data_IF_332193551549
#
_entry.id   IF_332193551549
#
_cell.length_a   1.000
_cell.length_b   1.000
_cell.length_c   1.000
_cell.angle_alpha   90.00
_cell.angle_beta   90.00
_cell.angle_gamma   90.00
#
_symmetry.space_group_name_H-M   'P 1'
#
loop_
_entity.id
_entity.type
_entity.pdbx_description
1 polymer ?
#
# COMPACT_ATOMS: atom_id res chain seq x y z
N UNK A 1 -39.56 26.81 -55.69
CA UNK A 1 -39.57 28.17 -55.61
C UNK A 1 -38.96 29.17 -54.63
N UNK A 2 -37.59 29.86 -54.65
CA UNK A 2 -36.84 30.57 -54.23
C UNK A 2 -36.57 30.22 -52.87
N UNK A 3 -34.77 29.89 -52.85
CA UNK A 3 -34.05 31.17 -52.59
C UNK A 3 -33.92 31.65 -51.63
N UNK A 4 -33.30 31.46 -50.18
CA UNK A 4 -32.02 32.14 -50.00
C UNK A 4 -31.84 33.53 -49.57
N UNK A 5 -30.77 33.29 -48.14
CA UNK A 5 -30.12 34.61 -47.74
C UNK A 5 -29.73 34.12 -46.13
N UNK A 6 -28.80 34.05 -45.77
CA UNK A 6 -27.17 34.92 -46.07
C UNK A 6 -26.35 34.51 -45.05
N UNK A 7 -25.34 34.26 -44.64
CA UNK A 7 -24.00 33.92 -45.21
C UNK A 7 -22.49 33.94 -44.32
N UNK A 8 -21.56 33.67 -44.65
CA UNK A 8 -20.42 34.08 -44.26
C UNK A 8 -19.94 32.67 -43.05
N UNK A 9 -18.69 32.20 -43.08
CA UNK A 9 -17.21 32.45 -43.71
C UNK A 9 -16.41 30.98 -43.38
N UNK A 10 -15.27 31.29 -44.33
CA UNK A 10 -14.11 31.05 -43.95
C UNK A 10 -13.45 30.80 -42.70
N UNK A 11 -11.96 29.88 -42.43
CA UNK A 11 -11.25 29.38 -43.04
C UNK A 11 -10.29 28.68 -41.89
N UNK A 12 -9.39 28.04 -42.61
CA UNK A 12 -7.85 28.19 -42.17
C UNK A 12 -7.49 26.58 -41.28
N UNK A 13 -7.25 25.41 -42.32
CA UNK A 13 -6.64 24.13 -41.62
C UNK A 13 -5.24 24.65 -41.83
N UNK A 14 -4.22 25.04 -40.89
CA UNK A 14 -2.35 25.50 -41.22
C UNK A 14 -1.74 24.05 -40.80
N UNK A 15 -0.79 23.62 -41.70
CA UNK A 15 0.10 22.86 -41.53
C UNK A 15 0.95 23.12 -40.66
N UNK A 16 1.84 22.17 -39.86
CA UNK A 16 3.25 22.53 -39.54
C UNK A 16 3.38 21.55 -38.65
N UNK A 17 4.68 20.59 -38.22
CA UNK A 17 6.15 20.29 -39.43
C UNK A 17 6.57 19.65 -38.36
N UNK A 18 7.17 18.25 -39.20
CA UNK A 18 8.47 17.85 -38.89
C UNK A 18 8.40 16.80 -37.83
N UNK A 19 8.96 15.70 -38.15
CA UNK A 19 10.05 14.77 -37.48
C UNK A 19 10.99 14.47 -38.07
N UNK A 20 12.12 14.96 -38.47
CA UNK A 20 13.25 14.37 -38.68
C UNK A 20 14.31 14.18 -37.86
N UNK A 21 14.95 12.81 -37.37
CA UNK A 21 16.54 12.38 -38.20
C UNK A 21 16.64 11.13 -37.03
N UNK A 22 16.84 10.33 -37.95
CA UNK A 22 18.33 9.03 -38.02
C UNK A 22 18.04 8.39 -36.87
N UNK A 23 18.02 7.05 -37.27
CA UNK A 23 18.76 5.71 -36.82
C UNK A 23 20.11 6.04 -37.46
N UNK A 24 20.83 5.82 -35.71
CA UNK A 24 22.07 5.18 -35.97
C UNK A 24 22.57 4.15 -35.35
N UNK A 25 22.54 3.06 -36.47
CA UNK A 25 22.63 1.61 -36.49
C UNK A 25 24.13 1.74 -35.53
N UNK A 26 24.50 1.16 -34.55
CA UNK A 26 25.72 0.82 -33.81
C UNK A 26 25.97 -0.28 -33.52
N UNK A 27 27.12 -0.78 -34.52
CA UNK A 27 27.63 -1.97 -34.91
C UNK A 27 27.96 -2.96 -33.95
N UNK A 28 27.86 -4.25 -33.90
CA UNK A 28 28.71 -5.49 -33.66
C UNK A 28 29.99 -5.36 -33.66
N UNK A 29 31.12 -6.03 -32.87
CA UNK A 29 32.25 -6.13 -32.78
C UNK A 29 32.29 -7.93 -32.77
N UNK A 30 32.81 -8.87 -33.60
CA UNK A 30 33.41 -10.26 -33.40
C UNK A 30 34.60 -9.68 -33.06
N UNK A 31 35.62 -10.24 -33.23
CA UNK A 31 35.99 -11.89 -32.36
C UNK A 31 37.43 -11.87 -31.55
N UNK A 32 37.59 -13.02 -31.57
CA UNK A 32 38.92 -14.09 -31.52
C UNK A 32 39.15 -14.59 -30.14
N UNK A 33 38.85 -15.71 -30.53
CA UNK A 33 39.28 -17.15 -29.48
C UNK A 33 40.95 -17.23 -29.12
N UNK A 34 41.60 -17.25 -28.12
CA UNK A 34 42.98 -18.05 -27.77
C UNK A 34 42.77 -18.43 -26.16
N UNK A 35 42.66 -20.08 -26.10
CA UNK A 35 42.77 -19.83 -24.48
C UNK A 35 43.99 -20.29 -24.41
N UNK A 36 43.85 -20.44 -22.71
CA UNK A 36 44.61 -21.18 -21.57
C UNK A 36 44.55 -21.27 -20.08
N UNK A 37 43.77 -22.25 -19.62
CA UNK A 37 44.04 -22.37 -17.74
C UNK A 37 43.63 -21.51 -17.11
N UNK A 38 42.63 -22.32 -16.39
CA UNK A 38 42.84 -22.80 -15.17
C UNK A 38 42.91 -22.37 -14.04
N UNK A 39 42.29 -21.57 -13.27
CA UNK A 39 41.92 -20.94 -12.00
C UNK A 39 40.38 -19.95 -11.86
N UNK A 40 39.89 -19.41 -13.48
CA UNK A 40 39.12 -18.29 -13.64
C UNK A 40 37.52 -18.77 -13.34
N UNK A 41 37.18 -20.20 -13.07
CA UNK A 41 35.66 -20.25 -13.30
C UNK A 41 34.90 -20.22 -11.90
N UNK A 42 35.16 -19.79 -10.88
CA UNK A 42 34.92 -19.87 -9.87
C UNK A 42 34.32 -18.33 -9.02
N UNK A 43 35.00 -17.49 -9.70
CA UNK A 43 34.93 -16.08 -9.33
C UNK A 43 34.11 -15.21 -10.53
N UNK A 44 34.49 -15.85 -12.18
CA UNK A 44 33.61 -15.31 -12.95
C UNK A 44 32.03 -15.72 -13.22
N UNK A 45 31.92 -17.10 -12.15
CA UNK A 45 30.59 -17.40 -12.20
C UNK A 45 29.87 -16.60 -11.24
N UNK A 46 30.57 -16.21 -10.02
CA UNK A 46 29.71 -15.08 -9.17
C UNK A 46 29.69 -13.46 -9.48
N UNK A 47 31.18 -13.44 -10.63
CA UNK A 47 30.83 -12.13 -11.10
C UNK A 47 29.01 -12.30 -12.34
N UNK A 48 29.35 -13.20 -13.22
CA UNK A 48 28.08 -13.03 -13.91
C UNK A 48 27.19 -13.43 -13.19
N UNK A 49 26.91 -13.83 -11.94
CA UNK A 49 25.64 -13.66 -11.23
C UNK A 49 25.33 -12.48 -11.06
N UNK A 50 26.12 -11.73 -10.30
CA UNK A 50 26.54 -10.07 -9.63
C UNK A 50 26.03 -9.16 -10.70
N UNK A 51 26.99 -9.32 -12.25
CA UNK A 51 26.32 -8.77 -13.40
C UNK A 51 24.55 -9.72 -14.21
N UNK A 52 24.28 -10.47 -13.99
CA UNK A 52 23.12 -10.76 -14.03
C UNK A 52 21.80 -10.11 -12.93
N UNK A 53 22.09 -9.81 -11.83
CA UNK A 53 21.48 -9.24 -10.73
C UNK A 53 21.58 -8.47 -10.99
N UNK A 54 22.50 -7.33 -11.33
CA UNK A 54 22.70 -5.87 -11.65
C UNK A 54 22.08 -5.21 -13.08
N UNK A 55 22.02 -6.33 -14.10
CA UNK A 55 21.29 -6.33 -15.38
C UNK A 55 19.64 -6.65 -15.41
N UNK A 56 19.03 -7.90 -14.16
CA UNK A 56 17.75 -7.72 -14.07
C UNK A 56 17.40 -6.44 -13.06
N UNK A 57 17.87 -5.99 -12.10
CA UNK A 57 17.73 -5.13 -11.72
C UNK A 57 17.67 -3.53 -12.30
N UNK A 58 18.76 -3.46 -13.51
CA UNK A 58 18.46 -1.99 -14.25
C UNK A 58 17.44 -2.96 -15.71
N UNK A 59 17.02 -3.93 -15.73
CA UNK A 59 16.02 -4.05 -16.89
C UNK A 59 14.65 -3.82 -15.77
N UNK A 60 14.47 -4.47 -14.39
CA UNK A 60 13.42 -3.81 -13.97
C UNK A 60 13.08 -2.58 -13.56
N UNK A 61 14.35 -1.87 -13.31
CA UNK A 61 14.51 -0.66 -13.45
C UNK A 61 13.51 0.17 -14.70
N UNK A 62 14.13 0.01 -15.95
CA UNK A 62 13.98 -0.23 -17.35
C UNK A 62 12.46 -0.49 -17.33
N UNK A 63 11.73 -1.45 -17.08
CA UNK A 63 10.48 -2.24 -17.17
C UNK A 63 9.81 -1.13 -16.46
N UNK A 64 9.59 -1.12 -15.57
CA UNK A 64 9.04 -0.51 -13.92
C UNK A 64 9.28 1.01 -13.46
N UNK A 65 10.68 1.27 -13.76
CA UNK A 65 11.41 2.74 -13.17
C UNK A 65 12.03 3.67 -13.85
N UNK A 66 11.05 3.61 -15.09
CA UNK A 66 10.73 5.23 -16.17
C UNK A 66 11.51 5.45 -17.17
N UNK A 67 11.34 4.85 -18.59
CA UNK A 67 11.38 5.58 -19.89
C UNK A 67 10.37 5.31 -20.34
N UNK A 68 9.29 6.07 -19.14
CA UNK A 68 8.04 6.58 -20.17
C UNK A 68 7.80 8.44 -19.88
N UNK A 69 7.81 8.93 -21.08
CA UNK A 69 7.73 9.70 -20.93
C UNK A 69 6.19 10.30 -21.08
N UNK A 70 5.21 9.58 -20.34
CA UNK A 70 4.08 9.78 -19.86
C UNK A 70 3.74 10.81 -19.02
N UNK A 71 3.26 12.30 -19.32
CA UNK A 71 2.57 13.06 -18.86
C UNK A 71 2.08 12.29 -17.36
N UNK A 72 2.64 13.46 -16.48
CA UNK A 72 2.16 13.49 -15.42
C UNK A 72 1.16 13.31 -15.00
N UNK A 73 0.66 12.28 -13.80
CA UNK A 73 -0.82 12.27 -13.02
C UNK A 73 -1.52 13.27 -12.88
N UNK A 74 -2.06 14.10 -13.65
CA UNK A 74 -3.20 15.46 -13.51
C UNK A 74 -4.25 15.12 -12.71
N UNK A 75 -4.19 15.33 -11.29
CA UNK A 75 -5.71 15.67 -10.86
C UNK A 75 -6.44 16.47 -11.41
N UNK A 76 -7.73 15.89 -11.50
CA UNK A 76 -8.62 16.96 -11.47
C UNK A 76 -9.17 18.22 -10.31
N UNK A 77 -9.08 19.26 -11.42
CA UNK A 77 -9.11 20.49 -10.33
C UNK A 77 -10.70 20.74 -10.25
N UNK A 78 -11.81 19.60 -10.89
CA UNK A 78 -13.28 20.01 -10.43
C UNK A 78 -13.94 19.14 -9.59
N UNK A 79 -13.17 17.24 -9.41
CA UNK A 79 -14.18 16.75 -8.55
C UNK A 79 -12.83 16.41 -7.76
N UNK A 80 -13.61 16.52 -6.09
CA UNK A 80 -12.90 16.03 -4.74
C UNK A 80 -12.27 14.84 -5.02
N UNK A 81 -11.10 14.22 -4.37
CA UNK A 81 -10.22 13.67 -4.00
C UNK A 81 -10.82 13.00 -2.61
N UNK A 82 -10.69 11.83 -2.75
CA UNK A 82 -10.95 10.44 -1.65
C UNK A 82 -9.37 10.21 -1.43
N UNK A 83 -9.36 10.56 0.11
CA UNK A 83 -8.11 9.82 0.56
C UNK A 83 -7.93 9.42 1.59
N UNK A 84 -8.24 7.96 1.90
CA UNK A 84 -8.59 7.15 3.08
C UNK A 84 -9.52 7.66 3.90
N UNK A 85 -10.78 8.29 3.37
CA UNK A 85 -12.35 8.47 4.33
C UNK A 85 -11.92 10.05 4.35
N UNK A 86 -10.93 10.87 3.96
CA UNK A 86 -11.07 12.45 3.67
C UNK A 86 -11.11 12.71 2.10
N UNK A 87 -11.98 13.45 2.19
CA UNK A 87 -12.24 14.49 0.68
C UNK A 87 -11.85 15.45 0.64
N UNK A 88 -11.15 15.70 -0.48
CA UNK A 88 -10.31 17.22 -0.67
C UNK A 88 -10.37 17.37 -1.99
N UNK A 89 -11.92 19.21 -1.77
CA UNK A 89 -11.71 19.83 -3.09
C UNK A 89 -10.12 20.49 -3.36
N UNK A 90 -9.90 20.11 -4.52
CA UNK A 90 -8.44 20.37 -5.05
C UNK A 90 -8.32 21.81 -5.66
N UNK A 91 -9.22 23.16 -5.16
CA UNK A 91 -8.77 24.55 -4.75
C UNK A 91 -7.87 24.89 -3.93
N UNK A 92 -7.60 26.17 -4.71
CA UNK A 92 -6.14 26.68 -3.88
C UNK A 92 -5.64 26.37 -2.77
N UNK A 93 -6.82 26.18 -1.83
CA UNK A 93 -6.26 26.08 -0.28
C UNK A 93 -6.46 24.83 0.27
N UNK A 94 -6.88 23.76 -0.37
CA UNK A 94 -7.05 22.16 0.42
C UNK A 94 -5.86 21.50 -0.08
N UNK A 95 -5.38 21.70 -1.58
CA UNK A 95 -4.31 21.04 -2.33
C UNK A 95 -3.29 20.84 -1.60
N UNK A 96 -2.68 22.24 -0.58
CA UNK A 96 -1.50 22.15 0.11
C UNK A 96 -1.91 20.90 1.21
N UNK A 97 -3.48 20.94 2.04
CA UNK A 97 -3.51 19.90 2.79
C UNK A 97 -4.07 18.35 2.11
N UNK A 98 -4.15 18.25 0.95
CA UNK A 98 -3.95 16.80 0.59
C UNK A 98 -2.69 16.64 0.06
N UNK A 99 -1.63 17.74 -0.24
CA UNK A 99 -0.50 17.06 -0.66
C UNK A 99 0.64 16.89 0.69
N UNK A 100 0.28 17.46 1.77
CA UNK A 100 0.82 16.87 2.83
C UNK A 100 0.15 15.63 3.53
N UNK A 101 -0.63 15.27 3.82
CA UNK A 101 -1.41 14.30 3.65
C UNK A 101 -1.35 13.18 2.84
N UNK A 102 -1.17 13.49 1.90
CA UNK A 102 -0.20 12.02 0.81
C UNK A 102 0.89 11.55 1.30
N UNK A 103 1.50 12.77 1.47
CA UNK A 103 3.11 12.97 1.57
C UNK A 103 3.70 12.57 3.03
N UNK A 104 2.62 12.20 3.78
CA UNK A 104 2.70 11.36 4.99
C UNK A 104 2.46 10.56 5.14
N UNK A 105 1.88 9.65 3.98
CA UNK A 105 2.10 8.06 4.00
C UNK A 105 3.31 7.32 3.72
N UNK A 106 3.57 6.73 4.72
CA UNK A 106 4.27 5.78 4.73
C UNK A 106 4.60 4.64 3.60
N UNK A 107 5.53 4.78 2.54
CA UNK A 107 6.04 4.40 1.45
C UNK A 107 6.86 3.38 1.46
N UNK A 108 6.49 1.76 1.66
CA UNK A 108 7.57 1.03 1.59
C UNK A 108 7.38 0.40 0.35
N UNK A 109 9.24 0.53 -0.29
CA UNK A 109 9.49 0.03 -1.34
C UNK A 109 10.06 -0.70 -1.72
N UNK A 110 11.21 -1.44 -2.64
CA UNK A 110 11.68 -2.60 -2.81
C UNK A 110 13.00 -2.06 -2.26
N UNK A 111 14.03 -2.67 -1.27
CA UNK A 111 15.21 -2.50 -1.13
C UNK A 111 16.39 -3.43 -1.34
N UNK A 112 17.52 -2.81 -1.66
CA UNK A 112 18.79 -3.12 -1.72
C UNK A 112 19.73 -3.38 -0.79
N UNK A 113 20.89 -4.19 -0.87
CA UNK A 113 21.72 -4.09 0.28
C UNK A 113 21.76 -4.53 1.78
N UNK A 114 20.14 -4.96 2.28
CA UNK A 114 19.52 -5.12 3.65
C UNK A 114 20.73 -6.92 3.75
N UNK A 115 20.80 -7.15 5.57
CA UNK A 115 21.39 -8.45 5.53
C UNK A 115 20.70 -9.64 5.24
N UNK A 116 21.53 -10.95 4.35
CA UNK A 116 20.74 -11.90 3.66
C UNK A 116 19.53 -12.38 4.48
N UNK A 117 18.46 -12.86 3.64
CA UNK A 117 17.20 -13.20 4.71
C UNK A 117 17.09 -14.66 4.85
N UNK A 118 17.17 -15.10 6.22
CA UNK A 118 17.44 -16.39 6.59
C UNK A 118 17.00 -17.79 5.58
N UNK A 119 17.38 -18.77 5.34
CA UNK A 119 17.48 -19.75 4.70
C UNK A 119 17.72 -19.22 3.04
N UNK A 120 18.39 -18.41 2.59
CA UNK A 120 18.94 -17.76 1.42
C UNK A 120 20.09 -16.86 0.98
N UNK A 121 20.50 -16.21 0.34
CA UNK A 121 21.38 -15.52 -0.36
C UNK A 121 21.01 -14.41 -1.19
N UNK A 122 19.80 -14.04 -0.53
CA UNK A 122 18.81 -12.67 -1.18
C UNK A 122 19.09 -11.55 -0.06
N UNK A 123 19.76 -10.42 -0.94
CA UNK A 123 19.87 -9.09 -0.07
C UNK A 123 19.32 -8.23 -0.86
N UNK A 124 18.14 -8.28 -1.45
CA UNK A 124 17.41 -7.55 -2.52
C UNK A 124 15.87 -8.03 -2.33
N UNK A 125 14.85 -7.55 -2.10
CA UNK A 125 13.46 -8.22 -2.24
C UNK A 125 12.81 -7.43 -3.50
N UNK A 126 13.55 -6.67 -4.74
CA UNK A 126 13.21 -6.17 -5.74
C UNK A 126 12.94 -8.04 -6.91
N UNK A 127 11.70 -7.67 -7.33
CA UNK A 127 11.03 -8.84 -8.29
C UNK A 127 10.32 -9.76 -8.01
N UNK A 128 10.06 -9.40 -6.33
CA UNK A 128 9.20 -10.48 -5.36
C UNK A 128 8.42 -10.21 -4.31
N UNK A 129 9.30 -9.21 -3.42
CA UNK A 129 8.52 -8.83 -2.14
C UNK A 129 7.57 -7.60 -2.19
N UNK A 130 6.60 -7.65 -3.57
CA UNK A 130 6.05 -6.27 -3.93
C UNK A 130 4.90 -6.26 -2.78
N UNK A 131 4.31 -7.63 -2.08
CA UNK A 131 2.80 -7.56 -1.23
C UNK A 131 3.45 -7.37 0.05
N UNK A 132 4.61 -8.26 0.31
CA UNK A 132 5.14 -8.20 1.33
C UNK A 132 5.21 -6.10 1.78
N UNK A 133 5.72 -5.23 0.76
CA UNK A 133 5.46 -4.77 0.85
C UNK A 133 4.27 -3.34 1.20
N UNK A 134 3.40 -4.03 0.57
CA UNK A 134 2.21 -3.33 0.09
C UNK A 134 1.45 -3.69 1.52
N UNK A 135 1.53 -4.89 2.41
CA UNK A 135 1.32 -5.11 3.47
C UNK A 135 1.98 -4.08 4.96
N UNK A 136 3.39 -4.06 4.70
CA UNK A 136 3.93 -3.09 5.33
C UNK A 136 3.20 -1.51 5.40
N UNK A 137 2.70 -1.42 4.39
CA UNK A 137 2.45 0.38 4.13
C UNK A 137 0.94 0.05 4.55
N UNK A 138 -0.02 -0.73 4.50
CA UNK A 138 -1.35 -0.97 5.22
C UNK A 138 -1.22 -0.81 6.55
N UNK A 139 -0.26 -1.96 7.53
CA UNK A 139 -0.07 -2.02 8.75
C UNK A 139 0.37 -0.71 9.28
N UNK A 140 1.52 -0.38 8.59
CA UNK A 140 2.32 1.17 8.96
C UNK A 140 1.21 2.40 9.12
N UNK A 141 0.47 2.23 7.98
CA UNK A 141 -0.50 3.26 8.03
C UNK A 141 -1.68 2.80 9.37
N UNK A 142 -2.07 1.86 9.93
CA UNK A 142 -3.03 1.31 11.03
C UNK A 142 -2.35 1.80 11.98
N UNK A 143 -1.15 1.44 12.25
CA UNK A 143 -0.27 1.88 13.52
C UNK A 143 0.07 3.55 13.59
N UNK A 144 0.52 4.38 12.78
CA UNK A 144 0.04 5.87 12.30
C UNK A 144 -1.52 6.05 13.32
N UNK A 145 -2.40 5.26 12.76
CA UNK A 145 -3.71 5.69 13.64
C UNK A 145 -3.44 5.38 14.71
N UNK A 146 -3.39 4.36 15.05
CA UNK A 146 -2.97 4.12 16.63
C UNK A 146 -1.83 5.00 17.44
N UNK A 147 -1.00 5.88 16.88
CA UNK A 147 -0.21 5.77 18.15
C UNK A 147 0.04 7.25 17.41
N UNK A 148 -0.31 7.93 16.72
CA UNK A 148 -0.20 9.06 16.27
C UNK A 148 -1.10 10.44 16.36
N UNK A 149 -1.08 11.45 16.81
CA UNK A 149 -2.69 12.59 17.17
C UNK A 149 -3.15 12.63 16.15
N UNK A 150 -4.93 12.56 16.05
CA UNK A 150 -5.34 13.06 14.43
C UNK A 150 -5.07 13.95 13.68
N UNK A 151 -5.17 13.61 12.57
CA UNK A 151 -4.25 14.89 11.58
C UNK A 151 -3.23 15.66 11.44
N UNK A 152 -2.60 14.23 12.21
CA UNK A 152 -0.87 14.44 12.49
C UNK A 152 -0.67 14.18 10.83
N UNK A 153 0.34 15.28 9.99
CA UNK A 153 1.35 15.09 9.04
C UNK A 153 2.89 15.05 8.88
N UNK A 154 3.30 14.62 8.42
CA UNK A 154 4.66 14.55 7.76
C UNK A 154 5.75 15.78 7.95
N UNK A 155 6.11 16.71 8.72
CA UNK A 155 7.02 17.77 8.58
C UNK A 155 7.82 17.51 8.06
N UNK A 156 7.55 17.34 6.76
CA UNK A 156 8.88 17.36 6.15
C UNK A 156 9.73 18.84 5.75
N UNK A 157 10.70 18.52 6.08
CA UNK A 157 11.66 19.97 5.84
C UNK A 157 11.42 20.31 4.45
N UNK A 158 10.77 21.82 4.83
CA UNK A 158 11.18 22.73 3.52
C UNK A 158 12.26 22.76 2.80
N UNK A 159 13.18 21.55 2.35
CA UNK A 159 14.08 21.94 1.05
C UNK A 159 13.17 21.92 0.15
N UNK A 160 13.73 23.40 -0.58
CA UNK A 160 13.16 23.81 -1.56
C UNK A 160 13.59 22.43 -2.76
N UNK A 161 12.66 21.51 -3.19
CA UNK A 161 13.06 21.55 -4.79
C UNK A 161 11.78 22.09 -5.23
N UNK A 162 12.17 23.36 -6.44
CA UNK A 162 11.94 23.91 -6.94
C UNK A 162 10.23 22.92 -8.00
N UNK A 163 8.95 23.64 -7.24
CA UNK A 163 8.41 23.35 -8.49
C UNK A 163 8.01 22.36 -9.30
N UNK A 164 7.90 20.96 -8.46
CA UNK A 164 7.47 19.74 -9.07
C UNK A 164 6.10 19.50 -9.59
N UNK A 165 5.05 20.80 -9.02
CA UNK A 165 3.95 20.87 -9.38
C UNK A 165 3.77 22.20 -10.17
N UNK A 166 4.31 22.59 -10.94
CA UNK A 166 3.88 23.81 -11.86
C UNK A 166 2.90 24.05 -12.42
N UNK A 167 1.96 24.84 -12.07
CA UNK A 167 0.88 25.58 -12.92
C UNK A 167 1.16 26.68 -13.22
N UNK A 168 2.04 26.93 -14.41
CA UNK A 168 2.40 28.31 -15.29
C UNK A 168 1.06 29.29 -15.51
N UNK A 169 1.13 30.01 -13.90
CA UNK A 169 0.64 31.36 -14.43
C UNK A 169 0.52 32.39 -14.68
N UNK A 170 0.54 32.75 -15.99
CA UNK A 170 1.22 34.03 -17.05
C UNK A 170 0.82 35.15 -16.23
N UNK A 171 0.12 35.62 -15.31
CA UNK A 171 -0.38 36.79 -15.17
C UNK A 171 0.26 37.42 -13.33
N UNK A 172 1.25 36.89 -13.09
CA UNK A 172 1.84 37.11 -11.73
C UNK A 172 3.60 37.70 -11.92
N UNK A 173 4.14 38.53 -12.96
CA UNK A 173 5.12 38.86 -13.60
C UNK A 173 4.49 40.23 -13.64
N UNK A 174 4.36 41.17 -12.31
CA UNK A 174 4.28 42.52 -12.32
C UNK A 174 4.15 42.87 -11.28
N UNK A 175 4.27 42.73 -10.12
CA UNK A 175 3.41 43.08 -8.67
C UNK A 175 5.00 43.30 -7.96
N UNK A 176 6.25 42.11 -8.33
CA UNK A 176 7.57 41.80 -7.10
C UNK A 176 8.71 43.34 -7.60
N UNK A 177 8.41 44.77 -8.23
CA UNK A 177 9.21 45.39 -7.84
C UNK A 177 8.64 46.89 -6.91
N UNK A 178 7.74 46.88 -5.66
CA UNK A 178 7.38 47.68 -5.69
C UNK A 178 6.67 47.45 -3.77
N UNK A 179 7.78 46.65 -2.81
CA UNK A 179 8.07 46.91 -1.29
C UNK A 179 9.13 46.66 -0.77
N UNK A 180 10.06 47.30 -1.30
CA UNK A 180 11.30 47.60 -0.12
C UNK A 180 11.01 48.74 0.51
N UNK A 181 10.33 48.88 2.11
CA UNK A 181 10.98 50.17 3.12
C UNK A 181 9.31 50.26 4.17
N UNK A 182 10.67 49.74 5.13
CA UNK A 182 9.96 50.15 6.34
C UNK A 182 8.91 49.35 6.92
N UNK A 183 9.33 48.80 8.52
CA UNK A 183 9.53 49.35 9.77
C UNK A 183 10.26 48.33 10.92
N UNK A 184 10.67 48.67 11.08
CA UNK A 184 11.86 48.43 12.79
C UNK A 184 11.34 48.62 14.00
N UNK A 185 10.92 47.61 14.28
CA UNK A 185 9.76 47.68 15.86
C UNK A 185 10.75 46.29 16.96
N UNK A 186 11.38 46.60 17.69
CA UNK A 186 11.78 45.93 18.62
C UNK A 186 10.49 45.47 19.52
N UNK A 187 10.33 44.11 19.57
CA UNK A 187 9.16 43.62 19.98
C UNK A 187 9.90 42.43 21.20
N UNK A 188 9.79 42.44 22.59
CA UNK A 188 10.15 41.39 23.22
C UNK A 188 10.16 39.71 22.47
N UNK A 189 10.73 39.34 22.68
CA UNK A 189 11.37 37.70 22.68
C UNK A 189 10.46 36.70 23.20
N UNK A 190 9.33 36.68 23.32
CA UNK A 190 8.76 35.60 24.18
C UNK A 190 9.43 34.17 23.95
N UNK A 191 9.84 33.60 24.75
CA UNK A 191 11.11 32.37 25.12
C UNK A 191 10.24 31.35 23.45
N UNK A 192 11.46 31.09 23.01
CA UNK A 192 11.24 30.09 21.55
C UNK A 192 11.53 28.60 22.70
N UNK A 193 11.06 29.02 24.03
CA UNK A 193 11.46 27.23 24.77
C UNK A 193 10.40 26.41 24.86
N UNK A 194 8.66 26.99 24.54
CA UNK A 194 7.48 25.88 24.58
C UNK A 194 7.26 25.47 23.73
N UNK A 195 7.86 25.34 22.60
CA UNK A 195 7.18 25.07 21.05
C UNK A 195 8.26 23.95 20.52
N UNK A 196 9.32 23.59 21.22
CA UNK A 196 9.97 22.52 20.65
C UNK A 196 10.02 21.43 21.94
N UNK A 197 9.13 20.89 22.75
CA UNK A 197 9.06 19.93 22.95
C UNK A 197 7.66 18.85 22.05
N UNK A 198 7.01 19.85 21.44
CA UNK A 198 5.84 19.05 20.89
C UNK A 198 6.15 18.28 19.58
N UNK A 199 6.95 18.91 18.76
CA UNK A 199 8.20 18.37 17.79
C UNK A 199 8.56 17.37 17.54
N UNK A 200 9.39 17.09 19.28
CA UNK A 200 9.99 15.80 19.29
C UNK A 200 9.48 14.47 19.98
N UNK A 201 8.29 14.66 20.84
CA UNK A 201 7.71 13.46 20.80
C UNK A 201 6.79 13.03 19.52
N UNK A 202 6.25 13.50 18.72
CA UNK A 202 5.75 13.06 17.77
C UNK A 202 7.19 12.39 16.26
N UNK A 203 7.97 13.61 16.10
CA UNK A 203 9.13 12.65 15.35
C UNK A 203 9.77 11.51 16.27
N UNK A 204 9.75 11.50 17.10
CA UNK A 204 10.37 10.35 17.93
C UNK A 204 9.29 9.07 17.92
N UNK A 205 8.05 9.28 17.94
CA UNK A 205 6.97 8.12 17.48
C UNK A 205 7.10 8.01 16.48
N UNK A 206 6.94 8.93 15.16
CA UNK A 206 6.93 8.78 13.64
C UNK A 206 8.17 7.51 13.62
N UNK A 207 9.82 8.09 14.03
CA UNK A 207 11.00 7.41 13.63
C UNK A 207 10.88 5.87 14.56
N UNK A 208 10.02 6.10 15.77
CA UNK A 208 10.21 4.63 16.27
C UNK A 208 8.96 3.63 15.35
N UNK A 209 8.29 4.02 14.69
CA UNK A 209 7.08 3.44 13.47
C UNK A 209 7.68 2.41 12.79
N UNK A 210 8.88 3.88 11.84
CA UNK A 210 9.40 3.77 11.01
C UNK A 210 10.49 2.60 10.69
N UNK A 211 11.37 2.48 12.21
CA UNK A 211 11.85 1.66 12.09
C UNK A 211 11.88 0.16 12.57
N UNK A 212 10.06 0.06 12.79
CA UNK A 212 9.88 -1.02 13.16
C UNK A 212 9.52 -2.04 11.25
N UNK A 213 9.97 -1.15 10.46
CA UNK A 213 9.68 -1.77 9.44
C UNK A 213 11.02 -1.69 8.71
N UNK A 214 12.03 -1.55 9.34
CA UNK A 214 13.46 -1.42 8.87
C UNK A 214 13.88 -2.90 8.21
N UNK A 215 14.52 -2.80 7.53
CA UNK A 215 15.18 -4.44 6.70
C UNK A 215 16.01 -5.18 7.17
N UNK A 216 16.10 -5.06 8.61
CA UNK A 216 16.84 -6.01 9.70
C UNK A 216 15.96 -7.26 10.31
N UNK A 217 16.56 -8.05 10.51
CA UNK A 217 16.14 -9.23 11.26
C UNK A 217 15.39 -8.96 12.56
N UNK A 218 15.95 -7.37 13.30
CA UNK A 218 15.33 -7.28 15.01
C UNK A 218 14.52 -6.35 14.35
N UNK A 219 13.80 -6.11 13.35
CA UNK A 219 12.71 -4.72 13.03
C UNK A 219 11.57 -5.56 13.23
N UNK A 220 10.29 -5.76 14.14
CA UNK A 220 9.10 -6.77 13.87
C UNK A 220 8.09 -6.84 12.19
N UNK A 221 7.98 -6.01 11.62
CA UNK A 221 7.23 -5.52 10.93
C UNK A 221 8.12 -6.07 9.57
N UNK A 222 9.56 -5.76 9.69
CA UNK A 222 10.67 -6.16 8.68
C UNK A 222 10.66 -6.91 7.58
N UNK A 223 10.93 -6.99 6.56
CA UNK A 223 11.20 -8.11 5.67
C UNK A 223 11.58 -9.43 6.13
N UNK A 224 12.65 -9.11 6.75
CA UNK A 224 13.17 -10.76 7.27
C UNK A 224 12.01 -11.66 8.60
N UNK A 225 11.36 -10.69 9.43
CA UNK A 225 10.14 -11.33 10.28
C UNK A 225 9.30 -11.82 9.52
N UNK A 226 8.48 -11.20 8.32
CA UNK A 226 7.76 -11.11 7.46
C UNK A 226 7.80 -12.40 6.39
N UNK A 227 9.19 -12.80 6.42
CA UNK A 227 9.55 -13.66 5.28
C UNK A 227 9.51 -15.46 6.26
N UNK A 228 10.20 -15.40 7.68
CA UNK A 228 10.33 -15.89 8.50
C UNK A 228 8.58 -16.51 8.93
N UNK A 229 8.03 -15.69 9.06
CA UNK A 229 6.21 -15.95 9.84
C UNK A 229 5.32 -16.19 8.81
N UNK A 230 5.85 -16.27 6.99
CA UNK A 230 5.20 -16.65 5.64
C UNK A 230 5.95 -18.37 5.50
N UNK A 231 7.15 -18.96 6.66
CA UNK A 231 7.32 -20.34 6.15
C UNK A 231 6.38 -20.92 6.21
N UNK A 232 4.93 -20.82 7.66
CA UNK A 232 4.36 -21.58 8.23
C UNK A 232 2.97 -22.18 6.92
N UNK A 233 2.72 -20.66 5.83
CA UNK A 233 2.19 -20.93 4.59
C UNK A 233 3.00 -21.60 3.95
N UNK A 234 3.95 -22.12 3.61
CA UNK A 234 4.74 -22.61 2.57
C UNK A 234 5.67 -21.45 1.74
N UNK A 235 5.54 -20.65 2.03
CA UNK A 235 6.01 -19.17 1.51
C UNK A 235 7.99 -19.17 1.91
N UNK A 236 8.85 -19.36 1.23
CA UNK A 236 9.73 -18.77 1.19
C UNK A 236 10.49 -16.84 0.57
N UNK A 237 11.60 -16.77 1.02
CA UNK A 237 12.54 -15.89 0.28
C UNK A 237 12.39 -15.85 -1.52
N UNK A 238 11.85 -15.02 -2.24
CA UNK A 238 11.83 -15.19 -3.66
C UNK A 238 10.77 -14.97 -4.17
N UNK A 239 10.01 -15.68 -3.37
CA UNK A 239 8.60 -16.40 -3.43
C UNK A 239 7.43 -15.00 -3.61
N UNK A 240 6.46 -15.44 -4.57
CA UNK A 240 5.24 -14.61 -4.45
C UNK A 240 4.31 -14.55 -3.31
N UNK A 241 3.75 -13.34 -2.49
CA UNK A 241 2.99 -13.69 -1.51
C UNK A 241 1.71 -13.26 -1.95
N UNK A 242 -0.11 -13.91 -1.72
CA UNK A 242 -1.02 -13.23 -1.90
C UNK A 242 -1.80 -12.70 -0.66
N UNK A 243 -2.51 -11.42 -1.25
CA UNK A 243 -2.96 -10.27 0.48
C UNK A 243 -3.86 -11.23 0.99
N UNK A 244 -4.06 -12.35 0.78
CA UNK A 244 -4.96 -13.21 2.34
C UNK A 244 -3.61 -13.92 3.02
N UNK A 245 -2.52 -14.35 2.60
CA UNK A 245 -1.57 -14.59 3.20
C UNK A 245 -0.88 -13.72 3.83
N UNK A 246 -0.24 -12.93 3.58
CA UNK A 246 0.06 -11.44 4.00
C UNK A 246 -0.61 -11.10 5.17
N UNK A 247 -1.85 -10.88 4.59
CA UNK A 247 -2.99 -10.61 6.41
C UNK A 247 -2.46 -11.38 7.47
N UNK A 248 -2.71 -12.88 7.01
CA UNK A 248 -2.33 -13.46 8.47
C UNK A 248 -0.86 -13.28 8.87
N UNK A 249 0.16 -13.12 8.13
CA UNK A 249 1.53 -13.03 8.19
C UNK A 249 1.68 -11.73 9.09
N UNK A 250 0.85 -10.66 8.95
CA UNK A 250 0.67 -8.97 9.69
C UNK A 250 -0.10 -9.77 11.15
N UNK A 251 -1.21 -10.19 11.05
CA UNK A 251 -1.69 -11.07 12.41
C UNK A 251 -0.88 -11.93 13.54
N UNK A 252 0.36 -12.62 12.64
CA UNK A 252 1.40 -13.10 13.75
C UNK A 252 2.42 -12.82 14.14
N UNK A 253 2.78 -11.22 13.02
CA UNK A 253 3.56 -10.14 13.25
C UNK A 253 3.10 -9.24 14.75
N UNK A 254 2.76 -9.01 14.59
CA UNK A 254 1.57 -7.91 15.47
C UNK A 254 1.44 -8.72 16.52
N UNK A 255 0.67 -9.69 17.24
CA UNK A 255 1.17 -10.83 18.03
C UNK A 255 2.34 -11.05 18.53
N UNK A 256 2.99 -10.66 18.04
CA UNK A 256 4.50 -11.39 18.32
C UNK A 256 5.47 -10.20 18.68
N UNK A 257 4.56 -8.85 18.47
CA UNK A 257 5.75 -7.91 18.52
C UNK A 257 5.73 -7.16 19.71
N UNK A 258 6.28 -5.74 20.03
CA UNK A 258 6.01 -5.45 21.30
C UNK A 258 4.73 -4.43 21.53
N UNK A 259 4.22 -3.99 20.26
CA UNK A 259 2.71 -3.67 20.41
C UNK A 259 1.88 -4.29 20.94
N UNK A 260 1.67 -4.17 22.25
CA UNK A 260 0.57 -5.15 23.06
C UNK A 260 -0.84 -4.63 23.42
N UNK A 261 -1.21 -3.61 22.95
CA UNK A 261 -2.35 -2.41 22.99
C UNK A 261 -3.12 -3.07 21.50
N UNK A 262 -2.59 -3.45 20.76
CA UNK A 262 -3.26 -3.87 19.42
C UNK A 262 -3.49 -5.29 19.06
N UNK A 263 -4.36 -5.84 18.44
CA UNK A 263 -4.83 -6.59 17.84
C UNK A 263 -5.28 -6.54 16.70
N UNK A 264 -4.67 -7.56 16.01
CA UNK A 264 -5.22 -7.97 14.39
C UNK A 264 -6.31 -9.30 14.52
N UNK A 265 -7.57 -9.02 13.96
CA UNK A 265 -8.27 -9.86 13.17
C UNK A 265 -8.38 -9.68 11.57
N UNK A 266 -8.14 -11.24 11.38
CA UNK A 266 -8.36 -11.55 9.96
C UNK A 266 -9.54 -12.26 9.41
N UNK A 267 -10.68 -12.12 8.55
CA UNK A 267 -11.98 -12.56 8.47
C UNK A 267 -11.86 -13.46 7.48
N UNK A 268 -12.59 -14.81 7.98
CA UNK A 268 -12.42 -16.23 7.35
C UNK A 268 -13.68 -16.57 6.44
N UNK A 269 -13.45 -17.09 5.61
CA UNK A 269 -14.42 -16.94 4.24
C UNK A 269 -15.62 -15.48 4.15
N UNK A 270 -14.58 -14.27 4.31
CA UNK A 270 -15.04 -13.27 3.60
C UNK A 270 -16.56 -13.53 4.99
N UNK A 271 -16.70 -13.50 6.12
CA UNK A 271 -17.21 -13.23 7.42
C UNK A 271 -16.66 -13.04 8.43
N UNK A 272 -17.06 -11.55 8.76
CA UNK A 272 -16.58 -11.62 10.83
C UNK A 272 -16.86 -11.77 11.41
N UNK A 273 -16.69 -12.52 12.30
CA UNK A 273 -17.70 -12.95 13.74
C UNK A 273 -17.07 -12.40 14.59
N UNK A 274 -18.55 -11.53 15.25
CA UNK A 274 -18.46 -10.54 16.01
C UNK A 274 -17.78 -10.77 17.46
N UNK A 275 -18.55 -11.58 17.68
CA UNK A 275 -17.87 -12.40 19.29
C UNK A 275 -16.53 -13.13 19.21
N UNK A 276 -15.70 -13.38 18.10
CA UNK A 276 -14.41 -13.43 18.18
C UNK A 276 -13.53 -12.17 17.85
N UNK A 277 -13.95 -11.07 17.41
CA UNK A 277 -13.50 -10.03 17.48
C UNK A 277 -13.85 -9.26 19.12
N UNK A 278 -14.81 -9.25 19.42
CA UNK A 278 -14.82 -9.07 21.23
C UNK A 278 -14.30 -9.66 22.31
N UNK A 279 -13.76 -10.99 21.79
CA UNK A 279 -13.23 -12.12 23.01
C UNK A 279 -11.23 -11.34 22.31
N UNK A 280 -10.77 -11.43 21.10
CA UNK A 280 -9.65 -10.99 20.88
C UNK A 280 -9.40 -9.74 21.66
N UNK A 281 -10.13 -8.99 21.48
CA UNK A 281 -10.47 -7.40 22.08
C UNK A 281 -10.29 -7.17 23.45
N UNK A 282 -11.04 -8.08 24.15
CA UNK A 282 -11.15 -8.05 25.07
C UNK A 282 -9.98 -8.15 26.39
N UNK A 283 -9.83 -7.55 27.50
CA UNK A 283 -8.26 -8.12 27.84
C UNK A 283 -9.23 -9.00 29.40
N UNK A 284 -8.57 -9.90 29.47
CA UNK A 284 -9.05 -10.72 31.14
C UNK A 284 -8.51 -9.99 32.02
N UNK A 285 -9.19 -9.78 33.15
CA UNK A 285 -8.76 -8.77 34.47
C UNK A 285 -7.36 -8.99 34.81
N UNK A 286 -6.22 -10.06 34.93
CA UNK A 286 -5.29 -9.82 35.32
C UNK A 286 -4.18 -9.07 34.40
N UNK A 287 -4.34 -8.82 32.90
CA UNK A 287 -3.90 -7.62 32.19
C UNK A 287 -3.76 -6.36 32.87
N UNK A 288 -3.34 -5.61 34.00
CA UNK A 288 -2.95 -4.54 34.95
C UNK A 288 -2.31 -3.59 34.48
N UNK A 289 -1.92 -3.83 32.89
CA UNK A 289 -0.94 -2.63 32.64
C UNK A 289 -1.95 -1.26 32.35
N UNK A 290 -0.82 -0.03 33.10
CA UNK A 290 -1.55 1.26 33.19
C UNK A 290 -2.11 1.76 31.44
N UNK A 291 -1.87 0.92 31.12
CA UNK A 291 -2.69 1.24 29.51
C UNK A 291 -3.94 1.07 28.94
N UNK A 292 -4.02 -0.09 29.22
CA UNK A 292 -5.56 -0.65 28.93
C UNK A 292 -6.62 -0.10 29.76
N UNK A 293 -6.82 1.29 30.77
CA UNK A 293 -8.08 1.90 31.11
C UNK A 293 -9.10 1.58 31.14
N UNK A 294 -9.70 0.78 29.57
CA UNK A 294 -10.74 0.86 29.23
C UNK A 294 -11.31 -1.28 28.88
N UNK A 295 -10.22 -1.79 29.18
CA UNK A 295 -10.32 -3.12 28.84
C UNK A 295 -10.17 -3.78 27.09
N UNK A 296 -9.97 -3.01 26.99
CA UNK A 296 -9.81 -2.87 25.10
C UNK A 296 -8.70 -2.64 24.56
N UNK A 297 -8.42 -3.76 23.65
CA UNK A 297 -7.26 -3.73 22.73
C UNK A 297 -7.49 -3.08 21.76
N UNK A 298 -6.58 -2.20 20.81
CA UNK A 298 -7.47 -1.55 19.38
C UNK A 298 -7.37 -2.79 18.19
N UNK A 299 -7.68 -2.13 17.61
CA UNK A 299 -8.07 -3.37 16.46
C UNK A 299 -7.90 -3.33 14.85
N UNK A 300 -6.98 -3.59 14.69
CA UNK A 300 -6.81 -3.70 13.15
C UNK A 300 -7.86 -5.20 12.13
N UNK A 301 -8.83 -4.63 11.74
CA UNK A 301 -9.78 -5.68 10.79
C UNK A 301 -9.12 -6.09 9.36
N UNK A 302 -8.87 -6.84 9.40
CA UNK A 302 -8.27 -7.51 8.09
C UNK A 302 -9.29 -8.15 6.77
N UNK A 303 -9.95 -8.15 5.90
CA UNK A 303 -10.84 -8.70 5.45
C UNK A 303 -10.28 -9.20 3.88
N UNK A 304 -9.75 -10.22 3.81
CA UNK A 304 -9.31 -10.53 2.00
C UNK A 304 -10.86 -11.06 1.40
N UNK A 305 -10.85 -10.75 0.27
CA UNK A 305 -11.97 -10.76 -0.80
C UNK A 305 -11.37 -10.85 -2.36
N UNK A 306 -12.32 -11.64 -2.97
CA UNK A 306 -11.94 -11.71 -4.35
C UNK A 306 -13.78 -10.94 -4.76
N UNK A 307 -13.17 -9.61 -5.94
CA UNK A 307 -14.09 -8.88 -6.42
C UNK A 307 -14.16 -9.62 -7.64
N UNK A 308 -14.12 -10.46 -8.10
CA UNK A 308 -14.11 -11.41 -9.54
C UNK A 308 -13.34 -12.53 -10.08
N UNK A 309 -14.02 -12.63 -11.38
CA UNK A 309 -12.69 -13.92 -11.51
C UNK A 309 -11.34 -13.14 -12.38
N UNK A 310 -10.82 -12.65 -12.86
CA UNK A 310 -10.09 -12.11 -14.07
C UNK A 310 -9.95 -10.67 -13.61
N UNK A 311 -11.37 -9.99 -13.77
CA UNK A 311 -10.77 -8.66 -13.37
C UNK A 311 -12.20 -8.22 -12.55
N UNK A 312 -12.01 -6.85 -12.07
CA UNK A 312 -13.01 -6.99 -10.89
C UNK A 312 -14.35 -6.52 -11.58
N UNK A 313 -15.41 -7.30 -11.34
CA UNK A 313 -16.38 -6.83 -11.44
C UNK A 313 -16.91 -5.70 -11.22
N UNK A 314 -17.30 -4.60 -12.36
CA UNK A 314 -18.25 -3.21 -12.33
C UNK A 314 -19.02 -2.97 -11.30
N UNK A 315 -19.73 -4.18 -10.68
CA UNK A 315 -21.15 -4.20 -9.97
C UNK A 315 -19.90 -3.87 -8.33
N UNK A 316 -19.05 -4.26 -8.00
CA UNK A 316 -18.93 -3.67 -6.84
C UNK A 316 -17.54 -2.62 -6.66
N UNK A 317 -17.57 -1.92 -7.86
CA UNK A 317 -16.95 0.03 -7.73
C UNK A 317 -17.19 0.81 -6.79
N UNK A 318 -18.57 0.91 -7.27
CA UNK A 318 -19.57 1.41 -6.08
C UNK A 318 -18.79 1.19 -4.45
N UNK A 319 -19.43 -0.22 -4.42
CA UNK A 319 -19.02 -0.31 -3.02
C UNK A 319 -17.76 -0.26 -2.50
N UNK A 320 -16.68 -0.41 -3.81
CA UNK A 320 -15.22 -0.38 -3.02
C UNK A 320 -15.06 1.46 -2.49
N UNK A 321 -15.37 2.35 -3.06
CA UNK A 321 -15.36 3.63 -3.16
C UNK A 321 -15.80 4.06 -1.83
N UNK A 322 -17.33 3.47 -1.57
CA UNK A 322 -17.79 4.00 -0.43
C UNK A 322 -16.95 3.04 0.98
N UNK A 323 -16.42 2.04 0.50
CA UNK A 323 -15.59 2.04 1.78
C UNK A 323 -14.02 2.50 1.82
N UNK A 324 -13.63 3.25 1.02
CA UNK A 324 -12.42 4.29 0.95
C UNK A 324 -12.72 5.49 1.64
N UNK A 325 -14.19 5.51 1.25
CA UNK A 325 -14.85 6.76 1.92
C UNK A 325 -14.74 7.18 3.56
N UNK A 326 -15.11 5.57 3.93
CA UNK A 326 -15.16 5.74 5.54
C UNK A 326 -13.84 6.06 6.30
N UNK A 327 -13.95 6.41 7.41
CA UNK A 327 -12.89 7.03 8.12
C UNK A 327 -11.99 5.94 9.06
N UNK A 328 -12.92 4.84 8.90
CA UNK A 328 -12.36 3.26 9.38
C UNK A 328 -11.70 2.78 8.44
N UNK A 329 -11.65 3.09 7.40
CA UNK A 329 -10.75 2.09 6.45
C UNK A 329 -9.58 2.76 6.05
N UNK A 330 -8.44 1.87 6.03
CA UNK A 330 -7.00 1.50 5.97
C UNK A 330 -6.58 1.76 4.72
N UNK A 331 -7.16 1.54 3.71
CA UNK A 331 -7.13 1.43 2.23
C UNK A 331 -7.29 -0.34 2.24
N UNK A 332 -6.32 -0.72 0.61
CA UNK A 332 -6.58 -2.00 0.06
C UNK A 332 -5.79 -2.18 -0.74
N UNK A 333 -4.84 -3.24 -0.05
CA UNK A 333 -3.81 -3.89 -0.59
C UNK A 333 -4.14 -5.12 -1.65
N UNK A 334 -3.69 -5.11 -2.66
CA UNK A 334 -4.13 -5.96 -3.99
C UNK A 334 -3.21 -6.15 -4.83
N UNK A 335 -3.13 -6.98 -5.82
CA UNK A 335 -2.60 -6.91 -7.45
C UNK A 335 -2.17 -8.01 -7.73
N UNK A 336 -1.93 -8.30 -9.24
CA UNK A 336 -1.39 -9.56 -9.60
C UNK A 336 0.51 -9.72 -9.16
N UNK A 337 0.28 -11.18 -9.12
CA UNK A 337 1.94 -11.40 -9.04
C UNK A 337 3.17 -10.54 -9.64
N UNK A 338 3.57 -10.00 -8.59
CA UNK A 338 4.88 -9.02 -8.70
C UNK A 338 4.58 -7.89 -9.66
N UNK A 339 3.41 -7.51 -9.03
CA UNK A 339 2.63 -6.25 -9.36
C UNK A 339 1.26 -5.84 -8.23
N UNK A 340 1.33 -5.42 -7.18
CA UNK A 340 1.12 -5.45 -6.24
C UNK A 340 1.10 -3.72 -5.33
N UNK A 341 -0.04 -3.25 -5.39
CA UNK A 341 -0.56 -1.94 -4.95
C UNK A 341 -0.86 -1.74 -3.57
N UNK A 342 -0.81 -0.39 -2.91
CA UNK A 342 -1.48 -0.36 -1.81
C UNK A 342 -2.26 1.05 -2.07
N UNK A 343 -3.77 1.00 -2.35
CA UNK A 343 -4.94 1.58 -2.42
C UNK A 343 -5.48 2.53 -1.65
N UNK A 344 -5.37 4.08 -1.63
CA UNK A 344 -5.28 4.82 -0.74
C UNK A 344 -6.33 5.62 -0.40
N UNK A 345 -7.16 5.36 -1.95
CA UNK A 345 -8.32 6.86 -2.08
C UNK A 345 -8.63 6.60 -3.89
N UNK A 346 -9.38 7.64 -4.13
CA UNK A 346 -9.87 7.62 -5.39
C UNK A 346 -9.85 8.92 -5.95
N UNK A 347 -10.02 9.47 -7.33
CA UNK A 347 -10.38 10.83 -7.87
C UNK A 347 -11.43 10.02 -8.89
N UNK A 348 -12.83 10.72 -9.46
CA UNK A 348 -13.41 10.43 -10.52
C UNK A 348 -13.48 8.06 -10.72
N UNK A 349 -13.49 8.31 -11.28
CA UNK A 349 -13.22 6.52 -11.88
C UNK A 349 -11.77 6.23 -11.43
N UNK A 350 -10.77 6.70 -10.45
CA UNK A 350 -9.41 6.51 -10.38
C UNK A 350 -9.14 6.10 -9.75
N UNK A 351 -8.33 5.08 -9.07
CA UNK A 351 -7.91 5.00 -7.73
C UNK A 351 -6.31 5.25 -7.79
N UNK A 352 -6.40 5.88 -6.14
CA UNK A 352 -4.88 6.51 -6.32
C UNK A 352 -4.45 5.42 -5.41
N UNK A 353 -2.99 5.15 -5.76
CA UNK A 353 -1.84 4.07 -4.72
C UNK A 353 -0.90 4.88 -4.69
N UNK A 354 -0.26 3.81 -3.56
CA UNK A 354 1.43 3.75 -3.53
C UNK A 354 1.94 2.29 -3.99
N UNK A 355 2.99 2.76 -4.71
CA UNK A 355 4.11 1.61 -5.99
C UNK A 355 4.80 1.75 -5.06
N UNK A 356 5.12 -0.25 -4.39
CA UNK A 356 6.61 -0.57 -4.06
C UNK A 356 7.31 -0.95 -4.98
N UNK A 357 7.23 -1.06 -6.17
CA UNK A 357 8.12 -1.50 -7.15
C UNK A 357 9.19 -0.14 -7.77
N UNK A 358 9.85 0.28 -6.65
CA UNK A 358 10.73 0.86 -6.40
C UNK A 358 12.11 0.77 -5.98
N UNK A 359 12.89 0.63 -6.26
CA UNK A 359 14.13 -0.35 -5.91
C UNK A 359 15.46 1.01 -4.99
N UNK A 360 14.85 1.12 -3.49
CA UNK A 360 16.16 2.23 -3.07
C UNK A 360 17.11 1.33 -2.37
N UNK A 361 17.66 1.84 -2.06
CA UNK A 361 19.16 1.36 -0.91
C UNK A 361 18.34 0.99 0.53
N UNK A 362 18.70 -0.37 1.24
CA UNK A 362 18.50 -0.68 2.69
C UNK A 362 18.64 1.06 3.35
N UNK A 363 18.18 1.27 4.50
CA UNK A 363 18.27 2.43 5.30
C UNK A 363 18.64 1.55 7.02
N UNK A 364 19.72 2.31 7.29
CA UNK A 364 20.25 1.39 8.40
C UNK A 364 18.97 2.38 9.95
N UNK A 365 17.92 1.82 10.30
CA UNK A 365 16.74 2.27 11.04
C UNK A 365 17.75 2.30 12.44
N UNK A 366 19.01 1.14 12.61
CA UNK A 366 18.98 1.74 13.91
C UNK A 366 20.08 3.02 14.55
N UNK A 367 20.16 3.56 13.84
CA UNK A 367 20.80 5.44 13.58
C UNK A 367 20.17 6.41 14.29
N UNK A 368 19.75 6.82 15.64
CA UNK A 368 18.67 7.67 15.94
C UNK A 368 18.25 8.73 14.90
N UNK A 369 19.44 9.43 14.47
CA UNK A 369 18.72 10.26 13.21
C UNK A 369 18.75 9.31 11.27
N UNK A 370 18.57 8.23 11.36
CA UNK A 370 17.95 7.73 9.87
C UNK A 370 17.53 8.28 9.21
N UNK A 371 17.57 8.76 8.23
CA UNK A 371 16.76 9.71 6.93
C UNK A 371 15.36 8.93 6.52
N UNK A 372 14.57 9.97 6.92
CA UNK A 372 12.87 9.34 6.33
C UNK A 372 12.39 9.66 5.19
N UNK A 373 13.10 10.22 4.02
CA UNK A 373 12.95 10.57 2.63
C UNK A 373 12.05 9.84 1.92
N UNK A 374 13.06 8.40 2.19
CA UNK A 374 12.90 7.43 1.25
C UNK A 374 11.66 6.28 1.86
N UNK A 375 11.21 6.62 2.96
CA UNK A 375 9.76 6.03 3.49
C UNK A 375 8.33 7.19 3.22
N UNK A 376 8.41 8.10 2.07
CA UNK A 376 7.34 8.76 2.35
C UNK A 376 7.36 9.44 0.62
N UNK A 377 6.27 8.88 0.13
CA UNK A 377 5.90 9.16 -1.19
C UNK A 377 5.24 10.66 -1.81
N UNK A 378 6.17 11.57 -2.28
CA UNK A 378 6.18 12.87 -3.38
C UNK A 378 4.84 13.04 -4.62
N UNK A 379 5.05 11.89 -4.99
CA UNK A 379 4.41 11.64 -6.17
C UNK A 379 2.83 10.25 -6.08
N UNK A 380 2.24 11.19 -6.13
CA UNK A 380 0.38 10.68 -6.71
C UNK A 380 0.43 9.93 -8.36
N UNK A 381 0.09 8.80 -7.83
CA UNK A 381 -0.09 7.86 -8.69
C UNK A 381 -1.84 7.32 -9.20
N UNK A 382 -2.17 7.32 -10.24
CA UNK A 382 -3.55 6.92 -9.88
C UNK A 382 -3.75 5.81 -11.36
N UNK A 383 -4.69 4.78 -10.81
CA UNK A 383 -5.23 3.95 -13.00
C UNK A 383 -7.07 3.50 -12.14
N UNK A 384 -7.50 3.17 -13.82
CA UNK A 384 -8.76 2.81 -13.59
C UNK A 384 -9.04 2.08 -12.71
N UNK A 385 -10.15 2.18 -12.01
CA UNK A 385 -10.84 0.84 -11.27
C UNK A 385 -10.92 -0.28 -12.06
N UNK A 386 -11.06 -0.31 -13.52
CA UNK A 386 -10.76 -1.65 -14.12
C UNK A 386 -9.81 -2.54 -14.07
N UNK A 387 -8.86 -1.44 -13.91
CA UNK A 387 -7.25 -2.21 -13.67
C UNK A 387 -6.91 -2.90 -12.61
N UNK A 388 -7.51 -2.97 -11.40
CA UNK A 388 -7.99 -3.42 -10.14
C UNK A 388 -7.67 -4.85 -10.16
N UNK A 389 -6.94 -5.38 -9.56
CA UNK A 389 -6.95 -6.69 -9.59
C UNK A 389 -8.33 -7.04 -8.39
N UNK A 390 -8.75 -8.38 -8.43
CA UNK A 390 -10.01 -8.96 -7.90
C UNK A 390 -9.97 -9.32 -6.46
N UNK A 391 -8.37 -9.69 -6.55
CA UNK A 391 -7.86 -10.43 -5.26
C UNK A 391 -7.07 -9.38 -4.21
N UNK A 392 -7.85 -9.23 -2.91
CA UNK A 392 -7.52 -7.91 -2.16
C UNK A 392 -7.86 -8.00 -1.16
N UNK A 393 -6.79 -7.37 0.23
CA UNK A 393 -7.27 -7.41 1.40
C UNK A 393 -7.62 -5.86 1.70
N UNK A 394 -9.14 -5.69 2.22
CA UNK A 394 -8.96 -4.05 2.74
C UNK A 394 -8.96 -4.45 4.40
N UNK A 395 -8.27 -3.25 4.87
CA UNK A 395 -7.80 -3.52 6.33
C UNK A 395 -8.92 -2.12 7.06
N UNK A 396 -9.31 -2.16 7.95
CA UNK A 396 -9.94 -0.88 9.07
C UNK A 396 -9.51 -1.53 10.42
N UNK A 397 -9.57 0.10 10.92
CA UNK A 397 -8.73 0.36 12.17
C UNK A 397 -10.31 0.94 13.03
N UNK A 398 -9.96 0.31 14.70
CA UNK A 398 -10.78 0.71 15.55
C UNK A 398 -10.20 0.93 16.98
N UNK A 399 -10.26 2.46 17.75
CA UNK A 399 -9.24 2.31 18.58
C UNK A 399 -10.22 1.60 19.68
N UNK A 400 -11.07 1.97 19.64
CA UNK A 400 -11.94 1.88 20.96
C UNK A 400 -13.34 0.30 20.83
N UNK A 401 -14.34 -0.11 21.73
CA UNK A 401 -15.32 -0.67 21.50
C UNK A 401 -16.20 -0.24 21.05
N UNK A 402 -16.21 1.31 20.81
CA UNK A 402 -17.37 1.74 20.31
C UNK A 402 -17.11 1.96 19.51
N UNK A 403 -16.01 2.59 18.50
CA UNK A 403 -15.40 2.68 17.20
C UNK A 403 -15.60 1.52 16.38
N UNK A 404 -15.52 0.33 17.26
CA UNK A 404 -15.42 -1.36 16.77
C UNK A 404 -17.29 -1.47 15.97
N UNK A 405 -18.19 -1.04 16.88
CA UNK A 405 -19.65 -0.93 16.64
C UNK A 405 -19.98 0.04 15.61
N UNK A 406 -19.72 1.26 15.66
CA UNK A 406 -19.45 1.90 14.37
C UNK A 406 -19.12 1.64 13.38
N UNK A 407 -18.23 1.24 13.59
CA UNK A 407 -17.42 0.61 12.01
C UNK A 407 -18.75 -0.58 11.27
N UNK A 408 -18.68 -1.50 11.88
CA UNK A 408 -19.63 -2.63 11.71
C UNK A 408 -21.22 -1.88 11.44
N UNK A 409 -21.44 -0.65 12.03
CA UNK A 409 -22.60 -0.29 11.00
C UNK A 409 -22.23 0.55 10.15
N UNK A 410 -21.12 1.28 9.73
CA UNK A 410 -21.12 1.71 8.61
C UNK A 410 -20.44 1.35 7.70
N UNK A 411 -19.62 0.27 8.07
CA UNK A 411 -19.28 -0.81 6.81
C UNK A 411 -20.70 -1.63 6.14
N UNK A 412 -21.57 -2.42 7.12
CA UNK A 412 -22.52 -2.59 6.22
C UNK A 412 -23.72 -1.86 5.89
N UNK A 413 -23.40 -0.88 6.09
CA UNK A 413 -24.20 0.63 5.35
C UNK A 413 -23.47 0.81 4.19
N UNK A 414 -22.36 0.64 3.72
CA UNK A 414 -21.63 0.82 2.67
C UNK A 414 -21.71 -0.61 1.31
N UNK A 415 -21.79 -1.75 1.93
CA UNK A 415 -21.89 -2.87 1.53
C UNK A 415 -23.50 -3.10 1.31
N UNK A 416 -24.16 -2.71 1.72
CA UNK A 416 -25.69 -2.25 1.45
C UNK A 416 -26.75 -1.57 0.76
N UNK A 417 -25.75 -0.49 0.66
CA UNK A 417 -26.15 1.12 0.17
C UNK A 417 -25.87 0.78 -1.86
N UNK A 418 -25.44 -0.80 -2.19
CA UNK A 418 -25.32 -1.07 -3.54
C UNK A 418 -26.52 -1.43 -3.59
N UNK A 419 -26.97 -1.56 -5.10
CA UNK A 419 -27.91 -2.53 -5.54
C UNK A 419 -27.37 -3.76 -5.89
N UNK A 420 -26.31 -4.45 -5.37
CA UNK A 420 -25.84 -6.17 -5.57
C UNK A 420 -26.30 -7.01 -4.78
N UNK A 421 -26.88 -7.91 -5.70
CA UNK A 421 -27.23 -9.00 -4.84
C UNK A 421 -26.57 -9.74 -4.07
N UNK A 422 -25.06 -9.87 -3.69
CA UNK A 422 -24.14 -10.21 -2.94
C UNK A 422 -23.00 -9.05 -2.21
N UNK A 423 -23.33 -9.03 -1.23
CA UNK A 423 -22.27 -7.97 0.14
C UNK A 423 -20.79 -8.35 -0.46
N UNK A 424 -19.72 -7.96 -0.28
CA UNK A 424 -18.27 -8.19 -0.36
C UNK A 424 -17.78 -8.91 0.76
N UNK A 425 -18.24 -8.67 1.71
CA UNK A 425 -18.31 -9.37 3.15
C UNK A 425 -19.64 -9.15 4.04
N UNK A 426 -19.60 -10.47 5.10
CA UNK A 426 -20.62 -9.63 6.01
C UNK A 426 -19.87 -9.99 7.46
N UNK A 427 -20.91 -9.05 8.74
CA UNK A 427 -20.73 -9.30 9.85
C UNK A 427 -21.69 -10.35 10.14
N UNK A 428 -21.30 -11.45 10.99
CA UNK A 428 -21.79 -12.02 11.81
C UNK A 428 -22.10 -12.12 13.48
N UNK A 429 -23.54 -12.07 14.14
CA UNK A 429 -23.10 -12.34 15.45
C UNK A 429 -22.39 -13.63 16.16
N UNK A 430 -22.01 -13.82 16.97
CA UNK A 430 -21.38 -14.97 17.49
C UNK A 430 -20.04 -15.39 17.33
N UNK A 431 -19.54 -17.15 17.23
CA UNK A 431 -18.09 -16.98 17.16
C UNK A 431 -18.26 -17.91 15.62
N UNK A 432 -17.09 -18.37 14.71
CA UNK A 432 -16.64 -19.32 14.19
C UNK A 432 -16.93 -20.78 14.79
N UNK A 433 -17.89 -21.23 15.00
CA UNK A 433 -17.79 -22.69 15.23
C UNK A 433 -17.94 -23.60 13.96
N UNK A 434 -16.64 -23.92 13.76
CA UNK A 434 -16.65 -24.87 12.79
C UNK A 434 -16.54 -26.26 13.83
N UNK A 435 -17.89 -26.65 13.54
CA UNK A 435 -18.22 -28.09 14.23
C UNK A 435 -16.96 -28.89 14.14
N UNK A 436 -16.35 -29.23 15.23
CA UNK A 436 -15.79 -30.64 15.26
C UNK A 436 -17.12 -31.73 15.61
N UNK A 437 -17.34 -32.13 14.33
CA UNK A 437 -18.26 -32.99 14.58
C UNK A 437 -17.98 -34.29 13.34
N UNK A 438 -17.04 -34.80 14.26
CA UNK A 438 -16.74 -35.94 14.46
C UNK A 438 -17.55 -36.77 14.92
N UNK A 439 -18.45 -36.89 14.87
CA UNK A 439 -19.64 -37.88 15.50
C UNK A 439 -20.51 -38.63 14.34
N UNK A 440 -20.09 -40.29 14.62
CA UNK A 440 -20.73 -41.16 14.08
C UNK A 440 -22.26 -41.29 13.45
N UNK A 441 -21.75 -42.00 11.99
CA UNK A 441 -22.44 -43.34 11.67
C UNK A 441 -24.36 -42.80 11.57
N UNK A 442 -24.68 -42.43 10.41
CA UNK A 442 -25.92 -42.55 9.83
C UNK A 442 -25.63 -42.97 8.18
N UNK A 443 -25.33 -43.99 7.77
CA UNK A 443 -25.35 -44.19 6.43
C UNK A 443 -27.05 -44.10 5.86
N UNK A 444 -26.74 -43.35 5.32
CA UNK A 444 -28.07 -43.24 3.97
C UNK A 444 -27.29 -44.35 2.65
N UNK A 445 -27.89 -45.01 1.98
CA UNK A 445 -27.14 -45.64 0.79
C UNK A 445 -27.76 -45.02 -0.42
N UNK A 446 -26.55 -44.55 -1.09
CA UNK A 446 -26.48 -44.42 -2.23
C UNK A 446 -25.39 -45.52 -3.08
N UNK A 447 -25.53 -46.58 -3.71
CA UNK A 447 -24.65 -47.01 -4.43
C UNK A 447 -24.40 -47.25 -6.18
N UNK A 448 -23.25 -46.71 -6.03
CA UNK A 448 -22.35 -46.87 -7.60
C UNK A 448 -20.92 -47.62 -7.53
N UNK A 449 -20.46 -48.68 -8.32
CA UNK A 449 -19.45 -49.39 -8.19
C UNK A 449 -17.91 -49.27 -8.24
N UNK A 450 -17.36 -49.57 -7.61
CA UNK A 450 -15.65 -49.83 -8.30
C UNK A 450 -15.07 -48.80 -8.93
N UNK A 451 -13.80 -48.45 -8.29
CA UNK A 451 -12.14 -49.18 -8.45
C UNK A 451 -11.16 -47.95 -7.29
N UNK A 452 -10.47 -48.32 -6.86
CA UNK A 452 -9.69 -47.79 -5.89
C UNK A 452 -8.41 -47.33 -6.51
N UNK A 453 -8.44 -45.93 -6.67
CA UNK A 453 -7.28 -44.73 -6.32
C UNK A 453 -6.39 -43.79 -5.46
N UNK A 454 -5.70 -44.17 -5.43
CA UNK A 454 -4.36 -43.72 -4.31
C UNK A 454 -5.01 -42.08 -3.89
N UNK A 455 -5.85 -42.07 -2.64
CA UNK A 455 -5.93 -40.36 -1.71
C UNK A 455 -4.43 -39.92 -1.53
N UNK A 456 -3.87 -39.28 -2.03
CA UNK A 456 -3.03 -38.09 -1.68
C UNK A 456 -3.93 -37.11 -0.63
N UNK A 457 -3.02 -36.91 0.42
CA UNK A 457 -3.89 -35.64 0.93
C UNK A 457 -3.40 -34.45 0.17
N UNK A 458 -4.23 -33.75 -0.08
CA UNK A 458 -4.85 -32.00 -0.48
C UNK A 458 -4.64 -31.68 0.52
N UNK A 459 -4.29 -30.59 0.75
CA UNK A 459 -3.96 -29.33 1.51
C UNK A 459 -5.82 -28.47 1.51
N UNK A 460 -6.00 -28.01 2.67
CA UNK A 460 -7.15 -27.49 2.92
C UNK A 460 -7.54 -26.36 2.49
N UNK A 461 -6.33 -25.71 1.64
CA UNK A 461 -6.19 -24.02 1.87
C UNK A 461 -6.37 -23.22 0.40
N UNK A 462 -6.88 -24.37 -0.12
CA UNK A 462 -7.17 -23.50 -1.46
C UNK A 462 -9.01 -24.18 -2.11
N UNK A 463 -9.84 -23.52 -1.42
CA UNK A 463 -11.39 -23.77 -1.60
C UNK A 463 -11.86 -22.07 -1.59
N UNK A 464 -11.47 -21.69 -3.14
CA UNK A 464 -12.91 -20.88 -2.82
C UNK A 464 -14.12 -20.80 -3.35
N UNK A 465 -15.45 -20.14 -2.74
CA UNK A 465 -16.60 -19.83 -2.93
C UNK A 465 -16.85 -19.34 -4.25
N UNK A 466 -16.90 -19.61 -5.49
CA UNK A 466 -17.36 -19.03 -6.30
C UNK A 466 -18.78 -18.68 -5.78
N UNK A 467 -18.96 -17.62 -5.97
CA UNK A 467 -19.81 -16.58 -6.02
C UNK A 467 -20.70 -16.32 -7.28
#
# INVERSE_FOLDING_TARGET
>A
MMDVSDEFDSGMEATDDLASFEVVHLSNPGLLDLGTDGDAHVQESKDRTKLKTKLISAWNNVRYGGWSLKSKPRLSKSSPVCLLGQSYQLSFSERESFRRAFSSLLWMTYRRGFPPLDGSALTSDAGWGCMLRSAQMLLAHGLMLHMMPAGWTWPATHHQTKDDLEVVDALVLDNSLRESRRDSGKHRRRSLGTALDCGSHEEWTHRRIVSWFGDLPSAPFGLHRLVELGRASGKRAGDWYGPAIVAHILQKAVAASEVSDLAVYVAQNCTVYVGDVLNLCGTSHTDLSARCRSGWKSLVLLVPVRLGSDALNPAYTRCVKRLLELRCCMGIIGGKPKHSLFFVGFQDDQLIYLDPHYCQAAVDVQKDNFPLESFHCKTVRKMPFNRMDPSCTVGFYAGSRADFQALCSDVTKALTSSQEKYPIFTFVEGHNVEEMSCTSDSFTHIKSKDKPGRIRKKSCLEEFVLL
#
